data_IF_772338133886
#
_entry.id   IF_772338133886
#
_cell.length_a   1.000
_cell.length_b   1.000
_cell.length_c   1.000
_cell.angle_alpha   90.00
_cell.angle_beta   90.00
_cell.angle_gamma   90.00
#
_symmetry.space_group_name_H-M   'P 1'
#
loop_
_entity.id
_entity.type
_entity.pdbx_description
1 polymer ?
#
# COMPACT_ATOMS: atom_id res chain seq x y z
N UNK A 1 5.08 23.44 46.90
CA UNK A 1 4.05 23.64 46.37
C UNK A 1 3.97 25.01 45.68
N UNK A 2 4.50 25.70 44.01
CA UNK A 2 4.78 26.55 43.59
C UNK A 2 3.95 26.56 42.19
N UNK A 3 2.94 27.60 42.16
CA UNK A 3 1.81 27.63 41.46
C UNK A 3 2.51 28.03 40.31
N UNK A 4 2.10 27.23 38.93
CA UNK A 4 2.60 27.09 37.82
C UNK A 4 1.52 27.48 36.64
N UNK A 5 1.21 29.02 37.34
CA UNK A 5 0.62 30.11 36.13
C UNK A 5 1.17 29.47 35.09
N UNK A 6 2.14 29.50 34.44
CA UNK A 6 2.28 28.71 33.04
C UNK A 6 1.27 27.56 32.71
N UNK A 7 1.66 26.99 33.38
CA UNK A 7 0.87 25.50 33.23
C UNK A 7 -0.65 25.32 32.65
N UNK A 8 -2.01 26.22 33.13
CA UNK A 8 -2.48 26.63 33.10
C UNK A 8 -3.00 27.31 31.86
N UNK A 9 -2.17 28.08 31.44
CA UNK A 9 -2.71 29.24 30.37
C UNK A 9 -2.11 28.40 29.03
N UNK A 10 -0.64 27.18 29.56
CA UNK A 10 -0.28 26.29 28.29
C UNK A 10 -0.73 25.78 27.74
N UNK A 11 -2.18 25.00 28.40
CA UNK A 11 -2.95 23.78 28.78
C UNK A 11 -3.91 24.42 27.76
N UNK A 12 -4.25 25.59 27.74
CA UNK A 12 -5.73 26.67 27.30
C UNK A 12 -5.02 26.63 25.98
N UNK A 13 -3.89 27.21 25.85
CA UNK A 13 -3.37 27.19 24.34
C UNK A 13 -3.27 26.01 23.60
N UNK A 14 -2.67 25.17 24.14
CA UNK A 14 -2.80 23.31 23.64
C UNK A 14 -3.96 23.08 22.70
N UNK A 15 -5.42 23.08 24.09
CA UNK A 15 -6.92 23.06 23.62
C UNK A 15 -6.96 23.79 22.47
N UNK A 16 -6.62 25.14 22.45
CA UNK A 16 -7.48 26.50 21.30
C UNK A 16 -6.29 25.75 20.19
N UNK A 17 -5.26 25.61 20.15
CA UNK A 17 -4.66 25.04 19.10
C UNK A 17 -4.90 23.57 18.53
N UNK A 18 -4.96 22.78 19.25
CA UNK A 18 -5.66 21.37 19.17
C UNK A 18 -7.14 21.38 18.02
N UNK A 19 -8.30 22.24 18.96
CA UNK A 19 -9.09 22.66 18.11
C UNK A 19 -9.14 23.27 16.89
N UNK A 20 -8.07 24.33 16.68
CA UNK A 20 -8.14 24.93 15.14
C UNK A 20 -7.85 23.81 14.42
N UNK A 21 -6.71 23.32 14.74
CA UNK A 21 -6.19 22.38 13.99
C UNK A 21 -7.26 21.34 13.19
N UNK A 22 -7.66 20.86 14.44
CA UNK A 22 -9.12 19.77 13.89
C UNK A 22 -9.97 20.60 13.24
N UNK A 23 -10.18 21.61 12.94
CA UNK A 23 -11.31 22.54 12.56
C UNK A 23 -10.63 22.32 10.73
N UNK A 24 -9.21 22.95 10.65
CA UNK A 24 -8.36 23.34 9.53
C UNK A 24 -8.21 21.74 8.96
N UNK A 25 -8.04 20.95 9.35
CA UNK A 25 -7.72 19.47 9.22
C UNK A 25 -9.35 19.09 8.31
N UNK A 26 -10.22 19.44 9.11
CA UNK A 26 -11.72 18.81 8.79
C UNK A 26 -12.30 19.89 7.51
N UNK A 27 -11.75 20.73 7.20
CA UNK A 27 -11.99 22.18 6.20
C UNK A 27 -10.81 21.69 4.80
N UNK A 28 -9.61 21.38 5.41
CA UNK A 28 -8.72 20.82 4.32
C UNK A 28 -9.09 19.73 3.71
N UNK A 29 -9.60 18.58 4.28
CA UNK A 29 -10.18 17.47 3.55
C UNK A 29 -11.31 17.50 2.72
N UNK A 30 -11.70 18.36 2.48
CA UNK A 30 -13.26 18.51 1.90
C UNK A 30 -12.66 18.43 0.17
N UNK A 31 -11.76 17.63 -0.55
CA UNK A 31 -12.28 17.14 -1.88
C UNK A 31 -13.26 15.80 -1.47
N UNK A 32 -13.90 15.93 -2.24
CA UNK A 32 -15.34 14.87 -2.93
C UNK A 32 -14.54 13.69 -3.10
N UNK A 33 -13.18 13.88 -3.53
CA UNK A 33 -12.63 12.38 -4.05
C UNK A 33 -11.27 12.32 -3.72
N UNK A 34 -10.82 11.32 -2.70
CA UNK A 34 -9.42 11.06 -2.49
C UNK A 34 -8.52 10.39 -3.79
N UNK A 35 -7.17 10.22 -3.89
CA UNK A 35 -6.58 9.65 -4.93
C UNK A 35 -7.01 8.29 -5.10
N UNK A 36 -6.88 7.60 -3.49
CA UNK A 36 -7.58 6.45 -4.43
C UNK A 36 -8.58 5.89 -4.57
N UNK A 37 -9.68 7.03 -4.61
CA UNK A 37 -10.93 6.89 -4.94
C UNK A 37 -10.91 6.59 -6.38
N UNK A 38 -9.39 6.91 -7.19
CA UNK A 38 -9.22 6.65 -8.33
C UNK A 38 -8.90 5.29 -8.89
N UNK A 39 -9.57 4.02 -10.13
CA UNK A 39 -9.15 3.16 -10.34
C UNK A 39 -7.71 3.00 -10.85
N UNK A 40 -6.85 2.09 -10.53
CA UNK A 40 -5.63 1.91 -11.33
C UNK A 40 -5.70 1.85 -13.13
N UNK A 41 -5.13 2.46 -13.67
CA UNK A 41 -4.95 2.38 -14.86
C UNK A 41 -4.99 1.02 -15.31
N UNK A 42 -5.28 0.60 -16.41
CA UNK A 42 -5.45 -0.44 -17.07
C UNK A 42 -3.72 -0.81 -18.03
N UNK A 43 -3.56 -1.49 -18.31
CA UNK A 43 -2.18 -2.23 -19.09
C UNK A 43 -2.43 -3.00 -20.43
N UNK A 44 -1.62 -2.42 -21.37
CA UNK A 44 -1.37 -3.31 -22.68
C UNK A 44 -1.33 -5.09 -21.96
N UNK A 45 -0.87 -5.32 -23.22
CA UNK A 45 -0.20 -6.97 -23.44
C UNK A 45 1.15 -6.64 -23.44
N UNK A 46 1.56 -5.49 -24.05
CA UNK A 46 3.44 -5.44 -23.57
C UNK A 46 3.56 -4.62 -22.35
N UNK A 47 2.83 -4.21 -21.62
CA UNK A 47 3.13 -3.53 -20.30
C UNK A 47 2.85 -5.03 -19.35
N UNK A 48 2.04 -5.51 -19.57
CA UNK A 48 1.58 -7.26 -18.85
C UNK A 48 3.01 -8.09 -18.83
N UNK A 49 3.29 -8.31 -20.20
CA UNK A 49 4.20 -9.23 -20.62
C UNK A 49 5.76 -8.93 -19.73
N UNK A 50 6.00 -7.33 -19.77
CA UNK A 50 7.42 -6.47 -19.35
C UNK A 50 7.11 -6.58 -18.01
N UNK A 51 6.37 -5.81 -17.31
CA UNK A 51 6.00 -5.80 -15.77
C UNK A 51 5.42 -6.84 -15.33
N UNK A 52 4.47 -7.19 -15.77
CA UNK A 52 3.44 -7.75 -14.88
C UNK A 52 4.15 -9.94 -14.87
N UNK A 53 4.07 -10.56 -15.98
CA UNK A 53 4.28 -11.63 -16.09
C UNK A 53 5.88 -11.74 -16.12
N UNK A 54 6.56 -10.96 -16.67
CA UNK A 54 7.85 -11.36 -17.18
C UNK A 54 8.41 -12.46 -18.04
N UNK A 55 7.41 -12.40 -18.77
CA UNK A 55 7.16 -12.51 -20.43
C UNK A 55 7.36 -12.68 -21.48
N UNK A 56 8.24 -13.23 -22.85
CA UNK A 56 8.22 -12.56 -24.15
C UNK A 56 6.95 -11.94 -24.49
N UNK A 57 6.65 -10.74 -25.27
CA UNK A 57 5.67 -10.79 -25.46
C UNK A 57 4.89 -11.66 -26.43
N UNK A 58 5.65 -12.40 -27.73
CA UNK A 58 4.92 -13.35 -28.20
C UNK A 58 4.39 -14.81 -27.61
N UNK A 59 5.07 -14.85 -26.74
CA UNK A 59 4.61 -16.15 -26.00
C UNK A 59 3.43 -15.84 -25.35
N UNK A 60 3.78 -14.87 -24.58
CA UNK A 60 2.03 -14.28 -23.96
C UNK A 60 1.05 -14.35 -25.21
N UNK A 61 1.09 -13.36 -25.97
CA UNK A 61 0.45 -13.52 -27.25
C UNK A 61 -0.66 -14.84 -27.87
N UNK A 62 0.42 -15.72 -27.83
CA UNK A 62 0.43 -17.11 -28.06
C UNK A 62 -0.41 -17.92 -26.86
N UNK A 63 0.24 -18.08 -25.44
CA UNK A 63 -0.89 -18.26 -24.58
C UNK A 63 -2.21 -17.81 -24.83
N UNK A 64 -2.37 -16.27 -24.44
CA UNK A 64 -3.55 -15.88 -24.79
C UNK A 64 -4.72 -16.29 -25.60
N UNK A 65 -4.24 -17.11 -27.01
CA UNK A 65 -5.43 -17.36 -27.95
C UNK A 65 -5.22 -18.88 -27.68
N UNK A 66 -4.51 -19.57 -26.93
CA UNK A 66 -4.56 -21.22 -27.08
C UNK A 66 -5.26 -21.92 -25.70
N UNK A 67 -5.19 -20.92 -24.85
CA UNK A 67 -5.96 -20.97 -23.83
C UNK A 67 -7.84 -20.76 -23.55
N UNK A 68 -8.30 -21.15 -23.20
CA UNK A 68 -9.94 -20.63 -23.41
C UNK A 68 -10.27 -20.12 -21.71
N UNK A 69 -11.29 -19.39 -21.81
CA UNK A 69 -11.72 -19.21 -20.45
C UNK A 69 -11.07 -18.10 -19.92
N UNK A 70 -9.76 -17.40 -20.84
CA UNK A 70 -9.01 -16.17 -20.19
C UNK A 70 -10.15 -14.95 -20.16
N UNK A 71 -9.53 -13.72 -19.31
CA UNK A 71 -10.54 -12.48 -19.65
C UNK A 71 -10.22 -11.88 -20.62
N UNK A 72 -10.85 -11.52 -21.58
CA UNK A 72 -10.39 -10.70 -23.02
C UNK A 72 -9.82 -9.11 -23.22
N UNK A 73 -9.91 -8.30 -21.68
CA UNK A 73 -9.62 -7.24 -21.06
C UNK A 73 -10.94 -6.40 -22.20
N UNK A 74 -10.85 -4.73 -22.46
CA UNK A 74 -11.67 -4.29 -22.85
C UNK A 74 -10.83 -3.71 -24.22
N UNK A 75 -11.66 -3.15 -25.08
CA UNK A 75 -11.23 -2.34 -26.16
C UNK A 75 -10.78 -0.99 -26.48
N UNK A 76 -9.73 -0.33 -26.14
CA UNK A 76 -9.51 0.75 -26.70
C UNK A 76 -9.73 1.30 -27.64
N UNK A 77 -9.76 2.99 -28.67
CA UNK A 77 -9.58 3.35 -29.42
C UNK A 77 -7.99 3.13 -30.12
N UNK A 78 -8.22 2.71 -31.43
CA UNK A 78 -7.42 1.82 -32.03
C UNK A 78 -6.78 0.88 -31.81
N UNK A 79 -7.84 -0.03 -31.39
CA UNK A 79 -8.08 -1.90 -31.16
C UNK A 79 -6.83 -1.71 -30.40
N UNK A 80 -6.96 -1.52 -29.82
CA UNK A 80 -5.47 -2.00 -28.47
C UNK A 80 -6.67 -2.52 -27.49
N UNK A 81 -6.09 -3.78 -26.61
CA UNK A 81 -6.32 -3.95 -25.86
C UNK A 81 -6.04 -3.86 -24.83
N UNK A 82 -7.03 -3.64 -23.44
CA UNK A 82 -6.26 -3.16 -22.16
C UNK A 82 -6.80 -3.90 -21.72
N UNK A 83 -5.70 -4.50 -20.60
CA UNK A 83 -6.63 -4.99 -19.34
C UNK A 83 -5.93 -4.47 -17.78
N UNK A 84 -6.94 -5.10 -16.45
CA UNK A 84 -7.19 -4.01 -15.66
C UNK A 84 -6.02 -5.08 -14.63
N UNK A 85 -5.52 -4.71 -13.72
CA UNK A 85 -4.28 -5.60 -12.52
C UNK A 85 -5.29 -7.04 -12.57
N UNK A 86 -6.70 -7.02 -12.04
CA UNK A 86 -7.72 -8.06 -11.58
C UNK A 86 -7.63 -9.35 -12.72
N UNK A 87 -7.99 -8.56 -13.98
CA UNK A 87 -7.90 -9.50 -14.83
C UNK A 87 -6.32 -10.50 -15.55
N UNK A 88 -5.30 -9.38 -14.83
CA UNK A 88 -4.22 -9.90 -15.34
C UNK A 88 -3.26 -11.21 -14.36
N UNK A 89 -4.00 -10.58 -12.98
CA UNK A 89 -3.90 -11.80 -11.87
C UNK A 89 -4.55 -13.16 -12.20
N UNK A 90 -5.47 -12.96 -12.22
CA UNK A 90 -6.85 -14.27 -12.90
C UNK A 90 -5.87 -14.95 -14.03
N UNK A 91 -5.15 -13.82 -15.20
CA UNK A 91 -4.33 -14.95 -16.19
C UNK A 91 -3.47 -15.62 -15.30
N UNK A 92 -2.49 -15.11 -14.68
CA UNK A 92 -1.46 -15.60 -13.91
C UNK A 92 -1.90 -16.68 -13.23
N UNK A 93 -3.19 -16.87 -12.51
CA UNK A 93 -3.12 -17.59 -12.12
C UNK A 93 -3.62 -18.80 -13.34
N UNK A 94 -4.51 -18.91 -13.96
CA UNK A 94 -4.74 -19.66 -15.04
C UNK A 94 -3.15 -20.41 -16.37
N UNK A 95 -2.54 -19.02 -16.39
CA UNK A 95 -1.37 -19.53 -16.76
C UNK A 95 -0.49 -20.71 -16.16
N UNK A 96 -0.74 -20.15 -14.35
CA UNK A 96 0.38 -21.00 -13.54
C UNK A 96 -0.84 -23.09 -13.38
N UNK A 97 -1.84 -22.90 -13.54
CA UNK A 97 -2.90 -24.33 -13.59
C UNK A 97 -2.34 -25.07 -14.58
N UNK A 98 -1.72 -24.38 -15.68
CA UNK A 98 -1.64 -24.85 -17.12
C UNK A 98 -0.51 -25.08 -17.38
N UNK A 99 0.55 -25.13 -16.60
CA UNK A 99 1.78 -25.23 -16.44
C UNK A 99 2.89 -24.07 -17.61
N UNK A 100 2.09 -23.29 -17.26
CA UNK A 100 3.01 -21.82 -18.47
C UNK A 100 3.95 -21.05 -17.34
N UNK A 101 3.64 -21.06 -16.39
CA UNK A 101 4.68 -20.48 -15.08
C UNK A 101 4.85 -21.21 -14.11
N UNK A 102 6.32 -21.59 -13.93
CA UNK A 102 6.90 -22.48 -13.43
C UNK A 102 6.87 -22.10 -11.56
N UNK A 103 6.36 -22.97 -10.27
CA UNK A 103 6.37 -22.33 -9.14
C UNK A 103 7.54 -21.21 -9.17
N UNK A 104 8.27 -21.77 -9.25
CA UNK A 104 9.83 -20.74 -8.76
C UNK A 104 9.44 -19.07 -9.24
N UNK A 105 8.51 -18.62 -9.97
CA UNK A 105 8.06 -17.73 -10.75
C UNK A 105 6.97 -17.31 -10.80
N UNK A 106 6.07 -18.15 -9.45
CA UNK A 106 4.41 -18.05 -9.52
C UNK A 106 4.80 -16.88 -8.54
N UNK A 107 4.05 -15.98 -7.97
CA UNK A 107 4.05 -15.01 -7.11
C UNK A 107 3.37 -14.82 -5.85
N UNK A 108 2.37 -16.13 -6.06
CA UNK A 108 1.52 -16.44 -4.36
C UNK A 108 2.38 -17.37 -3.98
N UNK A 109 2.97 -17.76 -2.45
CA UNK A 109 2.82 -18.34 -1.58
C UNK A 109 2.16 -19.59 -1.24
N UNK A 110 2.91 -20.60 -1.30
CA UNK A 110 2.49 -21.92 -0.83
C UNK A 110 2.23 -22.20 0.04
N UNK A 111 1.48 -22.70 1.27
CA UNK A 111 0.92 -23.21 2.84
C UNK A 111 2.30 -23.36 3.15
N UNK A 112 2.88 -22.73 4.49
CA UNK A 112 3.49 -23.04 5.72
C UNK A 112 5.00 -22.00 4.85
N UNK A 113 5.01 -20.96 3.82
CA UNK A 113 5.97 -20.74 3.39
C UNK A 113 6.01 -19.33 4.02
N UNK A 114 7.41 -18.88 4.63
CA UNK A 114 7.63 -17.84 5.77
C UNK A 114 7.62 -16.74 4.98
N UNK A 115 7.21 -15.64 5.34
CA UNK A 115 6.83 -14.19 4.52
C UNK A 115 8.30 -13.52 4.51
N UNK A 116 8.66 -13.23 3.07
CA UNK A 116 9.50 -12.92 3.03
C UNK A 116 9.95 -10.64 3.48
N UNK A 117 10.77 -10.45 4.58
CA UNK A 117 10.53 -9.48 5.10
C UNK A 117 12.01 -8.52 4.71
N UNK A 118 11.43 -7.52 3.88
CA UNK A 118 12.76 -6.27 3.42
C UNK A 118 12.32 -4.79 4.21
N UNK A 119 13.86 -4.14 4.61
CA UNK A 119 14.06 -3.32 5.13
C UNK A 119 15.00 -2.31 4.52
N UNK A 120 14.17 -1.11 3.96
CA UNK A 120 14.35 -0.28 3.36
C UNK A 120 15.09 1.10 4.65
N UNK A 121 16.43 1.11 4.60
CA UNK A 121 16.97 1.72 5.98
C UNK A 121 18.48 2.66 5.11
N UNK A 122 18.27 4.03 5.92
CA UNK A 122 19.01 4.65 5.60
C UNK A 122 19.40 5.91 6.51
N UNK A 123 20.35 6.19 6.89
CA UNK A 123 20.68 7.34 8.13
C UNK A 123 20.53 8.69 7.42
N UNK A 124 20.83 8.78 6.10
CA UNK A 124 20.28 10.25 5.85
C UNK A 124 19.07 11.10 5.46
N UNK A 125 18.97 11.72 5.40
CA UNK A 125 17.45 12.65 5.22
C UNK A 125 17.50 12.68 3.72
N UNK A 126 15.99 12.47 2.73
CA UNK A 126 16.10 12.89 1.48
C UNK A 126 16.98 12.28 1.02
N UNK A 127 17.35 10.88 1.27
CA UNK A 127 17.71 10.06 0.26
C UNK A 127 16.94 8.86 -0.51
N UNK A 128 15.73 9.40 -0.81
CA UNK A 128 14.79 8.47 -1.71
C UNK A 128 14.12 6.89 -0.90
N UNK A 129 14.08 6.88 0.57
CA UNK A 129 13.66 5.83 0.75
C UNK A 129 12.56 5.14 0.93
N UNK A 130 11.74 5.88 1.39
CA UNK A 130 10.18 6.15 1.30
C UNK A 130 9.92 6.04 -0.22
N UNK A 131 10.38 6.40 -0.89
CA UNK A 131 9.98 6.63 -2.64
C UNK A 131 10.33 5.14 -3.46
N UNK A 132 11.51 4.65 -2.66
CA UNK A 132 12.27 3.32 -3.02
C UNK A 132 11.14 2.13 -2.82
N UNK A 133 10.85 2.13 -1.83
CA UNK A 133 9.89 1.54 -0.53
C UNK A 133 8.20 1.35 -1.34
N UNK A 134 7.85 2.73 -1.77
CA UNK A 134 6.70 2.39 -2.37
C UNK A 134 6.87 1.81 -3.97
N UNK A 135 7.53 2.44 -4.94
CA UNK A 135 7.72 2.04 -5.80
C UNK A 135 8.08 0.82 -5.89
N UNK A 136 9.15 0.01 -5.35
CA UNK A 136 9.12 -1.48 -5.54
C UNK A 136 8.06 -2.40 -4.84
N UNK A 137 7.10 -1.86 -3.49
CA UNK A 137 5.96 -2.29 -3.49
C UNK A 137 4.53 -2.60 -4.80
N UNK A 138 4.48 -0.82 -5.09
CA UNK A 138 4.02 -1.01 -6.59
C UNK A 138 4.17 -1.83 -7.76
N UNK A 139 5.65 -1.83 -7.97
CA UNK A 139 6.12 -2.97 -8.71
C UNK A 139 6.17 -4.55 -8.67
N UNK A 140 6.35 -5.14 -7.42
CA UNK A 140 5.88 -6.09 -6.56
C UNK A 140 4.43 -6.80 -6.64
N UNK A 141 3.23 -5.76 -6.31
CA UNK A 141 1.72 -5.45 -6.47
C UNK A 141 1.26 -6.10 -7.65
N UNK A 142 1.77 -5.17 -8.95
CA UNK A 142 1.70 -5.37 -10.36
C UNK A 142 1.83 -6.10 -10.89
N UNK A 143 2.99 -7.60 -10.01
CA UNK A 143 3.55 -8.74 -10.49
C UNK A 143 3.13 -10.09 -9.87
N UNK A 144 1.89 -9.68 -8.58
CA UNK A 144 0.71 -10.32 -8.37
C UNK A 144 1.84 -10.99 -6.86
N UNK A 145 2.22 -9.95 -6.64
CA UNK A 145 2.83 -10.40 -5.15
C UNK A 145 1.82 -10.30 -4.14
N UNK A 146 1.63 -10.58 -3.03
CA UNK A 146 0.83 -9.72 -1.76
C UNK A 146 1.69 -9.08 -1.08
N UNK A 147 1.31 -7.54 -0.62
CA UNK A 147 2.55 -7.10 0.10
C UNK A 147 2.08 -6.27 0.73
N UNK A 148 2.32 -5.80 2.00
CA UNK A 148 2.34 -5.41 3.09
C UNK A 148 3.32 -4.54 3.33
N UNK A 149 2.83 -2.83 3.09
CA UNK A 149 4.12 -1.98 3.23
C UNK A 149 3.74 -1.34 5.05
N UNK A 150 4.77 -1.22 5.68
CA UNK A 150 5.21 -1.24 6.71
C UNK A 150 5.95 0.23 7.44
N UNK A 151 4.91 1.69 7.92
CA UNK A 151 5.57 3.16 7.56
C UNK A 151 6.02 3.18 8.97
N UNK A 152 7.50 3.07 9.26
CA UNK A 152 7.91 3.32 10.71
C UNK A 152 8.86 4.57 10.54
N UNK A 153 8.60 5.58 10.18
CA UNK A 153 8.95 6.77 10.04
C UNK A 153 7.92 8.23 10.52
N UNK A 154 8.28 8.67 12.07
CA UNK A 154 7.08 9.30 12.23
C UNK A 154 6.60 10.37 11.44
N UNK A 155 7.40 10.98 10.44
CA UNK A 155 7.02 11.54 9.41
C UNK A 155 5.45 11.10 8.23
N UNK A 156 4.88 9.82 8.45
CA UNK A 156 4.52 9.31 7.96
C UNK A 156 4.22 9.51 6.18
N UNK A 157 5.14 9.65 6.04
CA UNK A 157 5.37 10.08 4.31
C UNK A 157 5.10 8.83 3.29
N UNK A 158 5.04 7.75 3.83
CA UNK A 158 4.63 6.90 2.87
C UNK A 158 3.13 6.72 3.13
N UNK A 159 1.86 6.73 4.43
CA UNK A 159 1.06 6.73 4.79
C UNK A 159 -0.05 7.76 4.15
N UNK A 160 0.75 8.85 3.82
CA UNK A 160 0.38 10.22 2.89
C UNK A 160 0.38 9.99 1.38
N UNK A 161 1.76 9.20 0.88
CA UNK A 161 1.80 8.45 -0.50
C UNK A 161 0.40 7.90 -0.56
N UNK A 162 -0.11 6.50 -0.06
CA UNK A 162 -1.18 5.99 0.12
C UNK A 162 -2.49 6.69 0.25
N UNK A 163 -2.83 7.73 0.60
CA UNK A 163 -4.09 8.74 1.40
C UNK A 163 -4.53 8.04 2.71
N UNK A 164 -4.11 7.12 3.00
CA UNK A 164 -4.23 6.95 4.95
C UNK A 164 -2.96 8.07 5.68
N UNK A 165 -4.62 8.64 6.50
CA UNK A 165 -3.86 9.39 7.78
C UNK A 165 -4.52 8.74 9.12
N UNK A 166 -3.43 8.00 10.11
CA UNK A 166 -4.41 7.26 10.81
C UNK A 166 -4.84 8.16 11.98
N UNK A 167 -4.77 9.60 12.40
CA UNK A 167 -5.53 10.10 12.86
C UNK A 167 -6.87 10.72 12.43
N UNK A 168 -7.01 11.13 10.93
CA UNK A 168 -8.12 10.97 10.42
C UNK A 168 -9.02 10.31 10.24
N UNK A 169 -8.74 9.35 9.61
CA UNK A 169 -9.86 7.92 9.58
C UNK A 169 -9.73 7.03 10.41
N UNK A 170 -9.37 7.63 11.97
CA UNK A 170 -9.46 6.50 13.37
C UNK A 170 -8.70 5.21 13.31
N UNK A 171 -7.39 5.16 12.66
CA UNK A 171 -6.93 4.30 12.50
C UNK A 171 -5.28 4.04 13.58
N UNK A 172 -5.05 2.60 13.76
CA UNK A 172 -4.16 2.18 14.85
C UNK A 172 -2.75 2.99 13.63
N UNK A 173 -1.88 3.76 14.69
CA UNK A 173 -0.57 3.61 14.04
C UNK A 173 0.32 3.26 14.82
N UNK A 174 1.69 2.91 13.95
CA UNK A 174 2.63 2.27 14.29
C UNK A 174 3.25 2.82 15.91
N UNK A 175 2.59 3.90 16.64
CA UNK A 175 2.79 4.36 17.84
C UNK A 175 1.92 3.06 18.80
N UNK A 176 0.42 2.75 18.31
CA UNK A 176 -0.08 2.31 19.30
C UNK A 176 0.34 0.56 18.87
N UNK A 177 1.11 0.42 18.16
CA UNK A 177 1.78 -0.86 18.19
C UNK A 177 2.70 -1.21 19.06
N UNK A 178 4.56 0.01 19.22
CA UNK A 178 4.80 -0.07 19.58
C UNK A 178 5.12 0.87 21.16
N UNK A 179 3.96 0.94 21.45
CA UNK A 179 3.80 1.68 22.98
C UNK A 179 4.53 0.96 24.26
N UNK A 180 4.99 1.27 24.79
CA UNK A 180 5.47 0.21 26.17
C UNK A 180 4.84 0.73 27.14
N UNK A 181 4.29 -0.27 27.12
CA UNK A 181 2.90 0.44 28.77
C UNK A 181 3.43 0.87 29.93
N UNK A 182 3.47 2.10 30.21
CA UNK A 182 3.61 2.67 31.49
C UNK A 182 2.52 1.83 32.96
N UNK A 183 3.30 1.93 33.97
CA UNK A 183 1.89 1.32 35.19
C UNK A 183 0.87 2.19 35.50
N UNK A 184 1.03 3.49 35.02
CA UNK A 184 0.17 4.24 35.27
C UNK A 184 -0.88 4.36 34.62
N UNK A 185 -0.93 4.49 32.95
CA UNK A 185 -1.76 4.23 31.65
C UNK A 185 -2.25 2.67 31.31
N UNK A 186 -3.63 2.55 32.04
CA UNK A 186 -4.28 0.81 31.57
C UNK A 186 -4.27 0.72 30.29
N UNK A 187 -3.42 1.41 29.30
CA UNK A 187 -3.24 0.96 27.89
C UNK A 187 -2.37 0.17 27.35
N UNK A 188 -2.35 -1.23 26.91
CA UNK A 188 -1.69 -2.05 26.03
C UNK A 188 -1.02 -1.45 24.87
N UNK A 189 -0.47 -2.42 24.20
CA UNK A 189 0.32 -2.32 23.11
C UNK A 189 -0.72 -3.16 21.74
N UNK A 190 -0.77 -2.56 21.07
CA UNK A 190 -2.03 -3.36 19.79
C UNK A 190 -1.54 -4.38 19.19
N UNK A 191 -1.32 -5.87 18.59
CA UNK A 191 -0.74 -6.81 18.55
C UNK A 191 -0.80 -5.88 16.69
N UNK A 192 0.37 -6.03 16.29
CA UNK A 192 0.37 -5.83 14.58
C UNK A 192 -1.07 -6.17 13.69
N UNK A 193 -1.11 -7.45 14.14
CA UNK A 193 -2.21 -8.34 13.12
C UNK A 193 -3.75 -7.70 13.28
N UNK A 194 -3.93 -6.88 14.64
CA UNK A 194 -5.09 -6.14 14.41
C UNK A 194 -4.53 -4.80 14.40
N UNK A 195 -3.75 -4.10 13.36
CA UNK A 195 -3.21 -3.19 13.00
C UNK A 195 -3.68 -3.52 11.75
N UNK A 196 -3.81 -3.81 11.16
CA UNK A 196 -3.53 -3.96 9.73
C UNK A 196 -4.98 -4.20 8.99
N UNK A 197 -5.15 -3.25 7.92
CA UNK A 197 -6.71 -3.78 6.85
C UNK A 197 -6.25 -4.71 6.29
#
# INVERSE_FOLDING_TARGET
MSNYIGSAKLSKMSDALSHALKLQSESLHRPNKRKSDKDLRSFTIREMADICLRMKYNTLRSYLKSIDGLPEGSLEAGNRRMYTLDEIHEIQQVFFENGKIPLELYPNKVENETTTKLLIYNLKGGVSKTTSAVNLAQLLAARGFRILVVDLDPQASCSDLFDVRADIDDLPSIYDVLRYGSAEDNVQAIPVADAIQ
#
